data_IF_039296297539
#
_entry.id   IF_039296297539
#
_cell.length_a   1.000
_cell.length_b   1.000
_cell.length_c   1.000
_cell.angle_alpha   90.00
_cell.angle_beta   90.00
_cell.angle_gamma   90.00
#
_symmetry.space_group_name_H-M   'P 1'
#
loop_
_entity.id
_entity.type
_entity.pdbx_description
1 polymer ?
#
# COMPACT_ATOMS: atom_id res chain seq x y z
N UNK A 1 -9.35 -14.57 5.25
CA UNK A 1 -9.65 -13.66 4.78
C UNK A 1 -8.05 -13.22 3.86
N UNK A 2 -7.13 -13.17 4.43
CA UNK A 2 -5.82 -12.54 4.05
C UNK A 2 -5.51 -13.55 2.98
N UNK A 3 -5.24 -15.04 3.48
CA UNK A 3 -4.87 -15.86 2.28
C UNK A 3 -5.79 -16.09 1.17
N UNK A 4 -7.05 -15.57 1.47
CA UNK A 4 -7.98 -15.80 0.06
C UNK A 4 -7.84 -14.78 -1.18
N UNK A 5 -7.53 -13.14 -0.09
CA UNK A 5 -6.97 -12.04 -1.26
C UNK A 5 -5.62 -12.46 -2.25
N UNK A 6 -4.52 -13.30 -1.48
CA UNK A 6 -3.19 -13.45 -1.47
C UNK A 6 -3.61 -14.64 -2.81
N UNK A 7 -4.29 -15.23 -3.01
CA UNK A 7 -4.85 -16.06 -3.61
C UNK A 7 -5.09 -15.57 -5.06
N UNK A 8 -6.15 -14.32 -5.01
CA UNK A 8 -5.93 -13.45 -6.47
C UNK A 8 -5.42 -13.49 -7.23
N UNK A 9 -4.10 -13.59 -7.04
CA UNK A 9 -3.15 -13.37 -8.68
C UNK A 9 -1.78 -13.67 -7.78
N UNK A 10 -0.36 -14.18 -8.75
CA UNK A 10 0.61 -14.35 -8.20
C UNK A 10 1.16 -13.16 -7.50
N UNK A 11 0.94 -12.52 -8.40
CA UNK A 11 1.66 -10.60 -7.63
C UNK A 11 0.48 -10.28 -6.72
N UNK A 12 -0.53 -10.84 -5.71
CA UNK A 12 -0.46 -10.57 -4.63
C UNK A 12 0.53 -11.15 -3.47
N UNK A 13 0.69 -9.85 -2.63
CA UNK A 13 1.47 -9.49 -1.97
C UNK A 13 0.35 -9.16 -0.25
N UNK A 14 0.92 -9.99 0.63
CA UNK A 14 0.21 -9.70 1.88
C UNK A 14 0.55 -9.84 3.26
N UNK A 15 0.21 -9.06 4.18
CA UNK A 15 1.15 -8.67 5.16
C UNK A 15 0.29 -8.53 6.62
N UNK A 16 0.10 -8.86 7.53
CA UNK A 16 -0.45 -8.88 8.63
C UNK A 16 -0.69 -7.08 9.40
N UNK A 17 -1.03 -6.75 9.62
CA UNK A 17 -1.17 -5.68 9.94
C UNK A 17 -1.18 -5.97 11.70
N UNK A 18 0.57 -5.14 11.76
CA UNK A 18 0.16 -5.00 13.62
C UNK A 18 -0.38 -4.28 14.76
N UNK A 19 -1.00 -2.78 14.04
CA UNK A 19 -1.72 -1.74 14.62
C UNK A 19 -2.94 -1.54 13.67
N UNK A 20 -4.01 -2.91 13.74
CA UNK A 20 -5.28 -2.17 12.57
C UNK A 20 -5.94 -1.46 13.65
N UNK A 21 -6.90 -0.92 12.94
CA UNK A 21 -7.76 0.29 12.91
C UNK A 21 -8.57 0.03 14.49
N UNK A 22 -8.79 0.86 15.33
CA UNK A 22 -9.71 0.65 16.50
C UNK A 22 -8.44 -0.42 17.63
N UNK A 23 -7.60 -0.54 17.26
CA UNK A 23 -6.85 -1.48 18.43
C UNK A 23 -6.00 -0.15 19.66
N UNK A 24 -5.88 -0.27 20.29
CA UNK A 24 -5.95 0.26 21.50
C UNK A 24 -4.34 -0.29 22.40
N UNK A 25 -3.59 0.40 22.28
CA UNK A 25 -1.94 -0.03 23.34
C UNK A 25 -1.74 1.58 24.58
N UNK A 26 -0.93 0.46 25.05
CA UNK A 26 -0.22 1.48 26.34
C UNK A 26 1.06 1.92 25.48
N UNK A 27 1.40 3.11 25.07
CA UNK A 27 2.65 3.31 24.62
C UNK A 27 3.59 4.58 25.32
N UNK A 28 4.87 4.69 24.90
CA UNK A 28 5.24 5.62 25.48
C UNK A 28 5.88 6.62 24.92
N UNK A 29 5.75 8.23 24.59
CA UNK A 29 6.58 8.82 23.91
C UNK A 29 8.05 8.93 23.75
N UNK A 30 8.64 8.08 22.84
CA UNK A 30 9.90 8.93 22.48
C UNK A 30 10.66 9.90 22.08
N UNK A 31 9.82 10.65 20.64
CA UNK A 31 10.09 11.85 20.39
C UNK A 31 9.19 12.84 20.44
N UNK A 32 9.33 13.61 20.97
CA UNK A 32 8.62 15.05 20.21
C UNK A 32 8.70 15.81 18.87
N UNK A 33 7.59 16.12 17.75
CA UNK A 33 8.37 16.81 16.65
C UNK A 33 7.40 17.64 16.84
N UNK A 34 7.43 18.40 15.33
CA UNK A 34 6.45 20.28 15.59
C UNK A 34 5.09 19.91 15.25
N UNK A 35 4.69 18.44 15.08
CA UNK A 35 2.87 18.47 14.66
C UNK A 35 2.24 17.65 15.78
N UNK A 36 3.02 16.83 16.41
CA UNK A 36 2.69 15.49 17.13
C UNK A 36 3.97 14.53 17.70
N UNK A 37 3.95 13.78 18.55
CA UNK A 37 5.04 12.70 19.08
C UNK A 37 4.89 11.52 18.07
N UNK A 38 6.51 10.72 18.15
CA UNK A 38 6.25 9.35 18.03
C UNK A 38 6.57 8.86 19.21
N UNK A 39 5.15 7.87 19.23
CA UNK A 39 5.07 6.58 20.39
C UNK A 39 5.65 5.18 20.04
N UNK A 40 6.62 4.81 21.13
CA UNK A 40 6.66 3.04 21.03
C UNK A 40 5.72 2.20 21.32
N UNK A 41 5.08 1.71 20.42
CA UNK A 41 3.91 0.84 20.69
C UNK A 41 4.81 -0.67 20.70
N UNK A 42 4.19 -1.60 21.17
CA UNK A 42 4.66 -2.76 21.59
C UNK A 42 3.51 -3.84 20.57
N UNK A 43 3.52 -4.88 20.25
CA UNK A 43 3.12 -6.04 19.60
C UNK A 43 3.95 -7.19 19.79
N UNK A 44 3.54 -7.88 20.80
CA UNK A 44 3.62 -9.68 20.47
C UNK A 44 5.40 -9.75 20.60
N UNK A 45 5.80 -8.15 21.54
CA UNK A 45 7.74 -8.28 21.75
C UNK A 45 7.86 -7.65 20.37
N UNK A 46 7.38 -7.13 19.48
CA UNK A 46 8.24 -6.03 18.63
C UNK A 46 8.25 -5.41 18.50
N UNK A 47 9.15 -4.17 18.38
CA UNK A 47 8.50 -2.45 18.27
C UNK A 47 8.07 -2.25 17.48
N UNK A 48 7.00 -1.39 17.05
CA UNK A 48 6.34 -0.54 16.25
C UNK A 48 6.24 0.88 16.38
N UNK A 49 6.19 1.77 15.84
CA UNK A 49 5.94 3.73 16.18
C UNK A 49 4.85 3.98 15.51
N UNK A 50 3.97 4.46 16.43
CA UNK A 50 2.67 5.35 16.22
C UNK A 50 3.25 6.81 15.98
N UNK A 51 2.04 7.63 15.70
CA UNK A 51 2.54 9.12 15.67
C UNK A 51 1.01 9.89 16.21
N UNK A 52 1.44 10.50 17.06
CA UNK A 52 0.47 10.71 17.93
C UNK A 52 0.33 12.05 17.70
N UNK A 53 -0.89 12.99 17.04
CA UNK A 53 -0.69 14.58 16.54
C UNK A 53 -1.22 15.50 17.91
N UNK A 54 -1.23 16.49 18.18
CA UNK A 54 -1.36 17.58 19.21
C UNK A 54 -2.59 17.69 19.26
N UNK A 55 -2.98 17.74 18.00
CA UNK A 55 -4.95 17.99 17.95
C UNK A 55 -5.40 16.93 18.84
N UNK A 56 -5.34 15.37 18.71
CA UNK A 56 -6.01 14.16 19.54
C UNK A 56 -5.57 14.04 20.93
N UNK A 57 -4.94 14.56 21.63
CA UNK A 57 -4.42 14.41 23.13
C UNK A 57 -4.30 15.67 24.01
N UNK A 58 -5.27 15.90 24.97
CA UNK A 58 -4.67 16.75 26.20
C UNK A 58 -3.94 17.39 26.61
N UNK A 59 -3.42 18.48 27.14
CA UNK A 59 -2.53 18.84 27.64
C UNK A 59 -1.03 18.82 26.76
N UNK A 60 0.37 18.71 27.71
CA UNK A 60 1.29 18.85 27.09
C UNK A 60 1.79 17.59 26.99
N UNK A 61 2.26 16.69 25.74
CA UNK A 61 3.18 15.59 25.40
C UNK A 61 5.00 16.05 25.72
N UNK A 62 5.65 15.22 26.56
CA UNK A 62 6.56 15.00 26.76
C UNK A 62 7.66 14.09 26.39
N UNK A 63 9.00 13.56 25.96
CA UNK A 63 9.41 12.70 25.79
C UNK A 63 9.06 11.85 27.02
N UNK A 64 9.00 10.43 27.24
CA UNK A 64 8.73 9.48 28.38
C UNK A 64 7.41 9.55 29.06
N UNK A 65 6.39 10.74 28.72
CA UNK A 65 5.11 10.49 28.59
C UNK A 65 4.79 8.83 28.55
N UNK A 66 3.70 8.10 29.25
CA UNK A 66 2.74 7.02 28.83
C UNK A 66 1.43 7.37 28.90
N UNK A 67 1.06 6.97 27.43
CA UNK A 67 -0.51 7.13 27.26
C UNK A 67 -1.17 5.73 26.90
N UNK A 68 -2.54 5.77 27.25
CA UNK A 68 -3.43 5.00 26.34
C UNK A 68 -3.64 5.70 25.45
N UNK A 69 -3.34 4.55 23.81
CA UNK A 69 -3.51 5.77 22.72
C UNK A 69 -4.84 4.03 22.04
N UNK A 70 -5.60 4.82 21.32
CA UNK A 70 -5.86 3.76 19.76
C UNK A 70 -5.38 4.49 18.28
N UNK A 71 -5.31 2.84 17.56
CA UNK A 71 -5.01 3.73 16.00
C UNK A 71 -5.96 3.85 15.68
N UNK A 72 -6.16 4.99 15.09
CA UNK A 72 -7.46 6.33 14.48
C UNK A 72 -6.77 5.90 12.63
N UNK A 73 -5.90 5.71 12.47
CA UNK A 73 -6.07 5.65 10.68
C UNK A 73 -4.47 4.50 10.94
N UNK A 74 -4.47 3.79 10.64
CA UNK A 74 -3.45 2.80 10.42
C UNK A 74 -2.36 3.01 9.03
N UNK A 75 -1.42 2.81 9.07
CA UNK A 75 -0.45 2.98 7.95
C UNK A 75 -0.03 1.70 7.49
N UNK A 76 0.23 1.58 6.11
CA UNK A 76 0.29 0.35 4.95
C UNK A 76 2.09 -0.12 5.02
N UNK A 77 2.54 -0.78 5.03
CA UNK A 77 4.04 -0.93 5.06
C UNK A 77 4.86 -0.06 3.99
N UNK A 78 4.31 -0.01 2.92
CA UNK A 78 4.74 0.29 1.43
C UNK A 78 4.73 2.14 1.47
N UNK A 79 3.98 2.70 2.73
CA UNK A 79 4.40 4.31 2.55
C UNK A 79 5.37 4.26 4.19
N UNK A 80 5.99 5.63 3.61
CA UNK A 80 7.08 6.05 4.92
C UNK A 80 5.87 6.95 6.06
N UNK A 81 5.37 6.20 6.47
CA UNK A 81 4.01 6.51 7.40
C UNK A 81 3.82 5.38 8.76
N UNK A 82 3.71 6.31 9.73
CA UNK A 82 3.03 5.70 11.24
C UNK A 82 2.15 5.58 11.23
N UNK A 83 1.02 4.78 11.79
CA UNK A 83 -0.41 4.61 11.77
C UNK A 83 -0.28 5.67 13.16
N UNK A 84 -2.03 6.69 12.69
CA UNK A 84 -2.09 7.53 13.39
C UNK A 84 -2.40 7.38 14.44
N UNK A 85 -2.16 7.47 15.88
CA UNK A 85 -2.56 7.64 17.56
C UNK A 85 -3.91 8.76 17.80
N UNK A 86 -4.78 8.54 18.60
CA UNK A 86 -5.58 9.37 19.68
C UNK A 86 -5.79 8.63 20.72
N UNK A 87 -5.67 9.68 21.80
CA UNK A 87 -6.46 9.28 22.97
C UNK A 87 -7.89 8.70 23.16
N UNK A 88 -8.61 9.44 22.18
CA UNK A 88 -10.08 9.07 21.96
C UNK A 88 -10.42 7.30 21.44
N UNK A 89 -11.41 6.86 22.57
CA UNK A 89 -12.09 5.41 22.04
C UNK A 89 -13.37 5.66 20.86
N UNK A 90 -12.99 4.49 20.15
CA UNK A 90 -13.79 4.08 18.97
C UNK A 90 -13.96 2.71 18.87
N UNK A 91 -15.40 2.47 18.78
CA UNK A 91 -15.24 0.55 18.32
C UNK A 91 -15.71 0.89 16.49
N UNK A 92 -14.48 0.46 15.53
CA UNK A 92 -14.74 0.55 14.54
C UNK A 92 -15.74 -0.45 14.15
N UNK A 93 -16.73 0.57 13.29
CA UNK A 93 -17.59 -0.79 12.30
C UNK A 93 -17.85 -0.19 10.43
N UNK A 94 -18.99 -1.45 10.21
CA UNK A 94 -19.05 -0.84 8.83
C UNK A 94 -19.71 -0.29 8.52
N UNK A 95 -21.32 -0.11 8.67
CA UNK A 95 -22.47 0.51 8.89
C UNK A 95 -22.28 2.03 10.02
N UNK A 96 -21.93 1.55 11.55
CA UNK A 96 -22.16 2.57 12.28
C UNK A 96 -20.65 2.35 13.59
N UNK A 97 -19.81 3.30 13.17
CA UNK A 97 -18.88 3.72 14.26
C UNK A 97 -19.44 3.82 15.71
N UNK A 98 -18.96 3.27 16.96
CA UNK A 98 -19.47 4.39 18.39
C UNK A 98 -17.99 4.73 18.33
N UNK A 99 -18.25 6.19 19.18
CA UNK A 99 -17.33 6.77 19.69
C UNK A 99 -17.43 7.17 21.14
N UNK A 100 -16.72 6.97 22.58
CA UNK A 100 -16.45 6.89 23.71
C UNK A 100 -16.84 8.74 23.91
N UNK A 101 -17.71 9.07 24.78
CA UNK A 101 -17.98 10.58 25.13
C UNK A 101 -19.04 11.05 24.19
N UNK A 102 -19.42 12.44 24.36
CA UNK A 102 -20.69 13.39 23.93
C UNK A 102 -20.39 13.89 22.21
N UNK A 103 -19.34 12.89 20.97
CA UNK A 103 -18.93 13.20 19.71
C UNK A 103 -19.92 14.17 19.20
N UNK A 104 -19.03 14.98 19.17
CA UNK A 104 -19.82 16.67 19.16
C UNK A 104 -20.72 16.39 17.98
N UNK A 105 -21.95 17.86 18.34
CA UNK A 105 -23.31 17.83 17.47
C UNK A 105 -23.86 16.58 17.16
N UNK A 106 -25.29 16.43 17.60
CA UNK A 106 -26.26 15.86 17.29
C UNK A 106 -26.75 16.18 15.48
N UNK A 107 -25.85 15.44 14.73
CA UNK A 107 -26.13 15.17 13.39
C UNK A 107 -27.36 14.90 13.23
N UNK A 108 -28.13 14.57 12.03
CA UNK A 108 -29.30 13.48 12.11
C UNK A 108 -28.85 12.10 11.82
N UNK A 109 -28.01 12.15 12.05
CA UNK A 109 -27.61 10.54 12.39
C UNK A 109 -27.65 9.91 14.07
N UNK A 110 -28.08 10.84 14.57
CA UNK A 110 -28.41 10.68 16.17
C UNK A 110 -29.78 10.07 16.10
N UNK A 111 -30.89 10.47 15.31
CA UNK A 111 -32.55 10.72 15.23
C UNK A 111 -32.56 9.09 14.44
N UNK A 112 -32.11 8.70 13.97
CA UNK A 112 -31.67 7.38 13.24
C UNK A 112 -31.70 5.98 14.32
N UNK A 113 -30.90 6.39 15.14
CA UNK A 113 -30.31 5.59 16.51
C UNK A 113 -32.26 5.07 17.31
N UNK A 114 -32.74 5.88 17.77
CA UNK A 114 -34.00 5.95 17.83
C UNK A 114 -35.22 5.40 17.52
N UNK A 115 -34.71 5.16 16.06
CA UNK A 115 -35.79 4.13 15.76
C UNK A 115 -35.28 2.81 15.95
N UNK A 116 -34.46 2.50 16.07
CA UNK A 116 -33.80 1.00 15.88
C UNK A 116 -34.27 0.12 17.33
N UNK A 117 -34.48 -0.96 17.61
CA UNK A 117 -34.85 -1.53 18.64
C UNK A 117 -33.41 -1.82 19.77
N UNK A 118 -32.43 -1.51 19.70
CA UNK A 118 -31.26 -1.41 19.67
C UNK A 118 -30.44 0.15 20.49
N UNK A 119 -29.95 -0.17 21.70
CA UNK A 119 -29.48 1.28 22.30
C UNK A 119 -27.90 0.47 22.52
N UNK A 120 -26.91 1.80 22.18
CA UNK A 120 -25.63 1.92 22.39
C UNK A 120 -25.22 1.60 23.60
N UNK A 121 -24.29 0.87 24.11
CA UNK A 121 -23.37 0.84 25.28
C UNK A 121 -23.34 2.51 25.61
N UNK A 122 -23.81 2.79 27.87
CA UNK A 122 -23.90 3.94 28.11
C UNK A 122 -22.47 4.96 28.14
N UNK A 123 -22.56 6.06 27.58
CA UNK A 123 -21.53 6.91 26.78
C UNK A 123 -20.53 6.54 25.72
N UNK A 124 -21.58 5.83 25.05
CA UNK A 124 -21.22 5.52 23.49
C UNK A 124 -22.31 6.51 22.81
N UNK A 125 -21.52 7.24 21.18
CA UNK A 125 -22.31 7.80 20.53
C UNK A 125 -22.42 6.95 18.89
N UNK A 126 -23.25 6.91 18.62
CA UNK A 126 -23.24 6.22 17.47
C UNK A 126 -22.99 7.14 15.89
N UNK A 127 -21.76 7.10 15.66
CA UNK A 127 -21.57 7.70 14.18
C UNK A 127 -22.19 6.68 12.72
N UNK A 128 -23.14 7.08 11.68
CA UNK A 128 -23.74 6.60 11.13
C UNK A 128 -22.86 6.55 10.08
N UNK A 129 -22.36 5.66 8.60
CA UNK A 129 -21.49 5.98 7.69
C UNK A 129 -23.01 6.25 6.63
N UNK A 130 -22.07 6.60 5.39
CA UNK A 130 -23.24 7.06 4.40
C UNK A 130 -23.76 5.68 3.93
N UNK A 131 -23.43 4.61 3.98
CA UNK A 131 -23.83 3.11 3.41
C UNK A 131 -25.41 2.86 4.38
N UNK A 132 -25.36 3.45 5.68
CA UNK A 132 -26.45 3.59 6.27
C UNK A 132 -27.95 4.05 5.77
N UNK A 133 -27.83 4.74 4.98
CA UNK A 133 -29.05 5.10 4.25
C UNK A 133 -29.52 4.39 3.30
N UNK A 134 -28.61 3.63 2.62
CA UNK A 134 -29.05 2.54 1.21
C UNK A 134 -29.21 0.76 2.17
N UNK A 135 -29.19 0.75 3.99
CA UNK A 135 -29.53 -0.49 4.56
C UNK A 135 -30.68 -0.46 5.45
N UNK A 136 -31.30 -1.98 5.47
CA UNK A 136 -32.28 -2.20 6.22
C UNK A 136 -32.28 -2.03 7.82
N UNK A 137 -33.26 -1.43 8.41
CA UNK A 137 -33.12 -0.97 9.82
C UNK A 137 -32.65 -2.40 10.50
N UNK A 138 -33.09 -3.73 10.32
CA UNK A 138 -32.66 -4.90 10.52
C UNK A 138 -30.90 -5.08 10.32
N UNK A 139 -30.46 -4.71 9.00
CA UNK A 139 -29.22 -4.30 8.71
C UNK A 139 -28.34 -3.41 9.86
N UNK A 140 -29.33 -2.34 9.91
CA UNK A 140 -28.46 -0.93 11.05
C UNK A 140 -28.85 -1.40 12.31
N UNK A 141 -29.68 -2.16 12.68
CA UNK A 141 -29.45 -2.85 14.38
C UNK A 141 -28.18 -4.04 14.59
N UNK A 142 -28.19 -5.08 13.65
CA UNK A 142 -27.27 -5.58 13.38
C UNK A 142 -25.84 -4.80 13.54
N UNK A 143 -26.00 -4.26 13.03
CA UNK A 143 -24.62 -3.31 12.79
C UNK A 143 -24.14 -2.66 14.05
N UNK A 144 -24.99 -1.91 15.02
CA UNK A 144 -25.07 -1.56 15.94
C UNK A 144 -24.71 -2.15 16.98
N UNK A 145 -25.10 -3.48 17.33
CA UNK A 145 -25.13 -4.73 18.09
C UNK A 145 -23.41 -5.20 18.01
N UNK A 146 -23.21 -5.18 16.92
CA UNK A 146 -21.73 -5.87 16.52
C UNK A 146 -20.54 -4.65 17.01
N UNK A 147 -21.18 -3.15 16.89
CA UNK A 147 -20.25 -2.17 17.50
C UNK A 147 -20.23 -2.02 18.93
N UNK A 148 -21.20 -2.26 19.36
CA UNK A 148 -21.84 -2.36 20.92
C UNK A 148 -21.15 -3.11 21.66
N UNK A 149 -20.69 -5.07 20.64
CA UNK A 149 -20.14 -5.81 21.52
C UNK A 149 -18.21 -5.46 21.50
N UNK A 150 -18.24 -4.55 20.44
CA UNK A 150 -16.64 -4.21 20.14
C UNK A 150 -16.62 -3.05 21.50
N UNK A 151 -17.42 -2.16 21.72
CA UNK A 151 -16.94 -1.20 22.64
C UNK A 151 -16.93 -1.95 23.84
N UNK A 152 -18.04 -2.69 24.15
CA UNK A 152 -17.93 -3.30 25.74
C UNK A 152 -16.68 -4.01 25.58
N UNK A 153 -16.20 -4.67 24.51
CA UNK A 153 -14.88 -5.66 24.31
C UNK A 153 -13.35 -4.80 25.00
N UNK A 154 -13.31 -3.42 24.65
CA UNK A 154 -12.44 -2.42 24.31
C UNK A 154 -12.78 -1.99 25.64
N UNK A 155 -13.34 -1.73 26.52
CA UNK A 155 -14.17 -0.98 28.00
C UNK A 155 -13.65 -2.31 28.92
N UNK A 156 -14.16 -3.22 28.54
CA UNK A 156 -13.33 -4.21 29.89
C UNK A 156 -12.04 -4.29 29.59
N UNK A 157 -11.40 -4.08 27.94
CA UNK A 157 -9.87 -4.48 27.99
C UNK A 157 -8.88 -3.61 28.92
N UNK A 158 -10.09 -2.04 28.84
CA UNK A 158 -8.85 -0.85 29.09
C UNK A 158 -9.13 -1.16 30.57
N UNK A 159 -10.66 -0.80 31.07
CA UNK A 159 -10.53 -1.36 33.12
C UNK A 159 -9.85 -2.52 33.64
N UNK A 160 -9.89 -3.76 32.89
CA UNK A 160 -8.41 -4.38 33.17
C UNK A 160 -6.96 -3.86 33.56
N UNK A 161 -6.84 -3.19 32.10
CA UNK A 161 -5.58 -2.96 32.24
C UNK A 161 -4.92 -1.52 33.18
N UNK A 162 -6.16 -0.52 33.44
CA UNK A 162 -5.81 0.02 34.17
C UNK A 162 -6.03 -0.30 35.69
N UNK A 163 -6.40 -1.20 36.47
CA UNK A 163 -6.32 -2.08 37.26
C UNK A 163 -5.48 -2.87 37.82
N UNK A 164 -4.45 -2.96 36.65
CA UNK A 164 -3.22 -3.35 36.91
C UNK A 164 -1.77 -2.91 37.65
N UNK A 165 -2.31 -1.52 37.47
CA UNK A 165 -1.58 -0.40 37.98
C UNK A 165 -0.62 0.13 36.69
N UNK A 166 0.93 0.08 36.68
CA UNK A 166 1.44 0.94 35.91
C UNK A 166 2.01 -0.09 35.02
N UNK A 167 1.05 -0.70 34.06
CA UNK A 167 1.12 -2.00 33.46
C UNK A 167 2.59 -1.59 32.43
N UNK A 168 3.05 -2.77 31.86
CA UNK A 168 3.94 -2.80 30.80
C UNK A 168 3.67 -2.21 29.52
N UNK A 169 4.37 -1.51 28.73
CA UNK A 169 3.74 -0.93 27.13
C UNK A 169 3.33 -2.29 26.55
N UNK A 170 2.23 -2.11 26.10
CA UNK A 170 1.85 -3.20 24.83
C UNK A 170 0.33 -2.90 24.22
N UNK A 171 0.31 -4.23 23.61
CA UNK A 171 -1.49 -4.41 23.32
C UNK A 171 -2.67 -4.41 24.51
N UNK A 172 -3.52 -3.19 24.26
CA UNK A 172 -4.82 -3.41 25.33
C UNK A 172 -5.67 -4.16 24.94
N UNK A 173 -5.72 -4.09 23.63
CA UNK A 173 -7.09 -4.55 22.97
C UNK A 173 -6.64 -4.51 21.66
N UNK A 174 -7.01 -5.66 20.36
CA UNK A 174 -7.55 -5.18 19.42
C UNK A 174 -8.84 -5.96 18.99
N UNK A 175 -9.61 -5.00 18.58
CA UNK A 175 -11.35 -5.45 18.20
C UNK A 175 -11.70 -5.88 16.82
N UNK A 176 -10.56 -5.98 16.04
CA UNK A 176 -10.39 -6.54 14.68
C UNK A 176 -9.08 -6.54 14.01
N UNK A 177 -9.05 -7.87 13.73
CA UNK A 177 -7.64 -8.29 12.76
C UNK A 177 -7.48 -7.37 11.55
N UNK A 178 -6.45 -6.90 11.46
CA UNK A 178 -6.18 -6.39 10.07
C UNK A 178 -4.77 -6.73 9.11
N UNK A 179 -5.09 -6.82 7.83
CA UNK A 179 -4.32 -7.35 6.97
C UNK A 179 -4.34 -6.17 5.69
N UNK A 180 -2.76 -5.52 5.70
CA UNK A 180 -2.49 -5.18 4.39
C UNK A 180 -2.34 -6.10 3.20
N UNK A 181 -2.77 -5.90 2.16
CA UNK A 181 -2.67 -6.70 0.54
C UNK A 181 -2.29 -5.79 -0.55
N UNK A 182 -1.54 -6.17 -1.19
CA UNK A 182 -1.16 -5.51 -2.47
C UNK A 182 -1.59 -5.78 -3.73
N UNK A 183 -1.84 -5.74 -4.24
CA UNK A 183 -2.66 -6.16 -5.92
C UNK A 183 -1.76 -5.82 -6.82
N UNK A 184 -0.79 -6.91 -7.54
CA UNK A 184 -0.49 -6.52 -8.28
C UNK A 184 -1.35 -6.63 -9.86
N UNK A 185 -0.41 -6.21 -11.16
CA UNK A 185 -1.62 -6.01 -12.11
C UNK A 185 -2.24 -7.49 -12.32
N UNK A 186 -2.10 -8.53 -12.46
CA UNK A 186 -2.60 -9.81 -12.86
C UNK A 186 -3.69 -9.96 -11.69
N UNK A 187 -3.38 -9.32 -10.45
CA UNK A 187 -4.39 -9.42 -9.51
C UNK A 187 -5.45 -8.61 -9.84
N UNK A 188 -5.15 -7.75 -10.57
CA UNK A 188 -6.08 -6.31 -10.77
C UNK A 188 -7.18 -6.75 -11.90
N UNK A 189 -6.20 -7.70 -13.08
CA UNK A 189 -7.41 -8.14 -14.06
C UNK A 189 -8.32 -9.57 -13.66
N UNK A 190 -8.05 -9.90 -12.62
CA UNK A 190 -8.72 -11.26 -12.03
C UNK A 190 -9.75 -10.54 -11.19
N UNK A 191 -9.21 -9.50 -10.54
CA UNK A 191 -10.69 -8.65 -9.81
C UNK A 191 -11.46 -8.12 -11.29
N UNK A 192 -10.93 -7.69 -12.02
CA UNK A 192 -12.13 -7.57 -12.97
C UNK A 192 -12.94 -8.35 -13.59
N UNK A 193 -12.47 -9.39 -13.28
CA UNK A 193 -13.36 -11.26 -14.23
C UNK A 193 -13.73 -11.13 -13.35
N UNK A 194 -13.35 -11.09 -12.22
CA UNK A 194 -14.61 -11.59 -11.04
C UNK A 194 -15.97 -10.66 -10.70
N UNK A 195 -15.81 -9.17 -10.95
CA UNK A 195 -16.46 -8.07 -10.80
C UNK A 195 -17.73 -8.53 -11.87
N UNK A 196 -17.06 -8.54 -13.08
CA UNK A 196 -17.82 -8.52 -14.57
C UNK A 196 -18.97 -9.74 -14.19
N UNK A 197 -19.07 -10.84 -13.44
CA UNK A 197 -19.76 -11.62 -13.33
C UNK A 197 -21.19 -11.25 -12.90
N UNK A 198 -20.76 -9.88 -12.04
CA UNK A 198 -22.03 -9.16 -10.97
C UNK A 198 -22.50 -8.19 -11.49
N UNK A 199 -21.49 -7.13 -12.38
CA UNK A 199 -21.33 -5.81 -12.58
C UNK A 199 -20.81 -5.78 -13.84
N UNK A 200 -21.36 -4.64 -14.75
CA UNK A 200 -20.42 -4.13 -16.16
C UNK A 200 -19.44 -3.82 -15.82
N UNK A 201 -18.02 -4.40 -16.36
CA UNK A 201 -16.74 -4.22 -16.01
C UNK A 201 -15.85 -3.61 -17.57
N UNK A 202 -15.14 -2.44 -17.08
CA UNK A 202 -14.30 -2.35 -18.64
C UNK A 202 -13.49 -3.20 -18.12
N UNK A 203 -12.84 -3.27 -19.23
CA UNK A 203 -11.24 -4.11 -18.93
C UNK A 203 -10.46 -3.55 -18.93
N UNK A 204 -9.12 -3.78 -17.19
CA UNK A 204 -8.79 -3.08 -16.74
C UNK A 204 -9.57 -1.69 -15.80
N UNK A 205 -10.37 -2.31 -15.71
CA UNK A 205 -11.23 -1.36 -14.28
C UNK A 205 -10.27 -1.02 -13.10
N UNK A 206 -9.69 -2.10 -12.58
CA UNK A 206 -8.90 -2.08 -11.26
C UNK A 206 -7.72 -1.12 -11.58
N UNK A 207 -6.95 -1.52 -12.63
CA UNK A 207 -5.71 -1.15 -13.55
C UNK A 207 -5.88 0.84 -13.04
N UNK A 208 -6.84 0.84 -13.97
CA UNK A 208 -7.00 2.24 -14.42
C UNK A 208 -7.77 3.37 -12.91
N UNK A 209 -8.52 2.50 -12.58
CA UNK A 209 -8.83 3.02 -10.91
C UNK A 209 -7.75 3.69 -9.85
N UNK A 210 -6.72 2.61 -9.95
CA UNK A 210 -5.67 2.42 -9.04
C UNK A 210 -4.69 3.89 -9.55
N UNK A 211 -4.96 4.36 -10.45
CA UNK A 211 -4.42 5.56 -10.76
C UNK A 211 -3.95 6.60 -10.24
N UNK A 212 -5.56 7.61 -9.69
CA UNK A 212 -6.12 8.42 -9.43
C UNK A 212 -7.58 8.73 -9.36
N UNK A 213 -8.12 10.03 -8.42
CA UNK A 213 -9.39 9.66 -8.20
C UNK A 213 -9.71 10.18 -9.52
N UNK A 214 -9.27 10.46 -10.69
CA UNK A 214 -10.12 11.06 -11.57
C UNK A 214 -10.18 10.28 -12.70
N UNK A 215 -9.27 8.99 -12.67
CA UNK A 215 -9.28 8.48 -13.50
C UNK A 215 -10.50 7.05 -12.91
N UNK A 216 -10.35 6.91 -11.55
CA UNK A 216 -11.69 6.36 -10.85
C UNK A 216 -12.72 6.72 -11.52
N UNK A 217 -13.28 8.05 -11.27
CA UNK A 217 -14.40 8.98 -11.69
C UNK A 217 -14.59 8.50 -13.39
N UNK A 218 -13.87 8.71 -14.15
CA UNK A 218 -13.60 8.05 -15.38
C UNK A 218 -14.16 6.68 -15.54
N UNK A 219 -13.84 5.87 -14.85
CA UNK A 219 -14.09 4.54 -15.09
C UNK A 219 -15.52 4.09 -14.83
N UNK A 220 -16.20 4.85 -13.64
CA UNK A 220 -17.42 4.65 -13.06
C UNK A 220 -18.55 5.26 -14.26
N UNK A 221 -18.03 6.46 -14.96
CA UNK A 221 -18.73 7.28 -16.31
C UNK A 221 -18.59 6.28 -17.72
N UNK A 222 -17.44 5.59 -17.69
CA UNK A 222 -17.88 4.41 -19.17
C UNK A 222 -18.59 3.48 -18.77
N UNK A 223 -18.27 3.00 -17.33
CA UNK A 223 -19.21 1.36 -16.89
C UNK A 223 -20.83 2.33 -16.97
N UNK A 224 -21.53 3.18 -16.66
CA UNK A 224 -22.80 4.29 -16.50
C UNK A 224 -23.39 4.26 -18.08
N UNK A 225 -22.34 4.79 -19.28
CA UNK A 225 -22.69 4.82 -20.28
C UNK A 225 -23.02 3.89 -21.43
N UNK A 226 -21.51 3.12 -21.39
CA UNK A 226 -21.36 1.91 -22.22
C UNK A 226 -21.58 0.36 -21.95
N UNK A 227 -21.76 0.56 -20.28
CA UNK A 227 -22.11 -0.65 -19.80
C UNK A 227 -20.81 -1.31 -19.62
N UNK A 228 -20.64 -2.55 -20.69
CA UNK A 228 -19.76 -4.21 -20.68
C UNK A 228 -19.10 -3.44 -22.14
N UNK A 229 -18.24 -2.73 -21.64
CA UNK A 229 -17.09 -2.06 -22.81
C UNK A 229 -15.74 -2.16 -23.45
N UNK A 230 -15.95 -4.07 -24.01
CA UNK A 230 -15.16 -4.46 -24.83
C UNK A 230 -14.67 -5.99 -23.70
N UNK A 231 -13.30 -6.15 -24.21
CA UNK A 231 -12.56 -7.35 -23.51
C UNK A 231 -11.16 -7.04 -23.42
N UNK A 232 -10.46 -5.97 -24.05
CA UNK A 232 -9.22 -5.69 -24.40
C UNK A 232 -8.76 -4.41 -23.59
N UNK A 233 -8.20 -4.10 -22.83
CA UNK A 233 -7.46 -3.07 -22.17
C UNK A 233 -7.05 -2.04 -23.05
N UNK A 234 -7.79 -0.90 -22.69
CA UNK A 234 -7.20 0.39 -23.76
C UNK A 234 -6.86 0.98 -23.13
N UNK A 235 -5.22 0.52 -23.33
CA UNK A 235 -3.98 1.20 -22.86
C UNK A 235 -4.13 2.38 -23.14
N UNK A 236 -3.97 2.87 -24.60
CA UNK A 236 -3.28 3.82 -25.15
C UNK A 236 -4.13 5.07 -24.85
N UNK A 237 -5.51 5.11 -24.70
CA UNK A 237 -6.79 5.25 -24.53
C UNK A 237 -6.51 6.17 -22.71
N UNK A 238 -6.37 5.43 -21.38
CA UNK A 238 -6.03 5.64 -20.41
C UNK A 238 -4.75 6.52 -20.31
N UNK A 239 -3.33 6.05 -20.84
CA UNK A 239 -2.20 6.38 -20.65
C UNK A 239 -2.33 7.68 -20.83
N UNK A 240 -3.00 7.99 -21.96
CA UNK A 240 -3.39 9.72 -22.44
C UNK A 240 -3.82 10.29 -22.01
N UNK A 241 -4.81 10.28 -21.09
CA UNK A 241 -5.71 10.86 -19.89
C UNK A 241 -4.84 11.11 -18.72
N UNK A 242 -4.58 9.64 -18.31
CA UNK A 242 -3.60 9.22 -17.35
C UNK A 242 -2.75 8.55 -16.89
N UNK A 243 -2.08 8.89 -18.39
CA UNK A 243 -0.45 7.98 -17.83
C UNK A 243 0.76 9.11 -17.99
N UNK A 244 2.28 8.39 -17.98
CA UNK A 244 2.80 9.52 -17.78
C UNK A 244 3.16 10.58 -19.16
N UNK A 245 3.56 11.51 -18.99
CA UNK A 245 3.65 12.60 -20.67
C UNK A 245 5.65 12.78 -20.64
N UNK A 246 5.47 12.58 -22.31
CA UNK A 246 6.82 13.47 -22.08
C UNK A 246 7.06 14.50 -22.07
N UNK A 247 8.37 14.92 -21.38
CA UNK A 247 8.80 16.02 -20.42
C UNK A 247 8.26 15.92 -19.36
N UNK A 248 7.50 15.19 -18.89
CA UNK A 248 7.15 14.96 -17.22
C UNK A 248 8.21 14.49 -16.86
N UNK A 249 8.00 14.17 -15.31
CA UNK A 249 8.71 13.70 -14.30
C UNK A 249 7.86 12.53 -14.09
N UNK A 250 8.78 11.11 -13.86
CA UNK A 250 8.21 9.99 -13.20
C UNK A 250 8.99 9.04 -12.24
N UNK A 251 8.24 8.89 -11.52
CA UNK A 251 9.32 8.27 -10.16
C UNK A 251 9.11 6.46 -10.46
N UNK A 252 10.25 6.05 -10.16
CA UNK A 252 10.46 4.37 -10.00
C UNK A 252 10.30 4.14 -8.60
N UNK A 253 8.99 3.59 -8.47
CA UNK A 253 8.10 3.12 -7.75
C UNK A 253 7.98 1.37 -7.26
N UNK A 254 9.81 1.25 -6.30
CA UNK A 254 9.96 0.34 -6.22
C UNK A 254 9.31 -0.75 -4.71
N UNK A 255 8.47 -1.46 -4.93
CA UNK A 255 7.91 -2.39 -3.95
C UNK A 255 8.94 -3.67 -3.29
N UNK A 256 9.21 -3.90 -2.56
CA UNK A 256 9.68 -5.18 -1.97
C UNK A 256 8.91 -6.14 -1.64
N UNK A 257 9.34 -7.54 -1.78
CA UNK A 257 8.42 -8.58 -1.23
C UNK A 257 8.04 -8.59 0.43
N UNK A 258 8.35 -7.73 1.13
CA UNK A 258 8.58 -7.80 2.53
C UNK A 258 7.42 -6.71 2.94
N UNK A 259 7.56 -5.77 2.38
CA UNK A 259 5.96 -4.88 2.07
C UNK A 259 6.29 -3.44 1.75
N UNK A 260 7.80 -3.17 2.38
CA UNK A 260 8.15 -1.99 1.80
C UNK A 260 7.91 -1.06 0.27
N UNK A 261 8.13 0.04 0.96
CA UNK A 261 7.98 0.44 -0.56
C UNK A 261 9.14 1.90 -0.80
N UNK A 262 9.91 2.03 -1.82
CA UNK A 262 10.89 2.89 -2.15
C UNK A 262 10.39 3.76 -3.64
N UNK A 263 11.14 5.04 -3.22
CA UNK A 263 11.68 5.78 -4.65
C UNK A 263 12.68 5.11 -4.83
N UNK A 264 13.33 5.05 -6.08
CA UNK A 264 14.21 4.98 -6.65
C UNK A 264 15.37 6.04 -7.37
N UNK A 265 14.54 6.76 -7.59
CA UNK A 265 14.16 8.43 -8.29
C UNK A 265 13.30 8.38 -8.62
N UNK A 266 13.57 10.04 -9.52
CA UNK A 266 12.65 10.42 -10.50
C UNK A 266 13.60 11.06 -11.61
N UNK A 267 12.75 10.98 -12.96
CA UNK A 267 13.76 11.42 -13.97
C UNK A 267 12.73 11.75 -15.03
N UNK A 268 13.26 12.85 -16.15
CA UNK A 268 12.53 12.64 -17.14
C UNK A 268 12.02 11.93 -18.19
N UNK A 269 10.12 11.72 -18.40
CA UNK A 269 10.14 10.91 -19.69
C UNK A 269 10.66 11.44 -21.09
N UNK A 270 11.63 10.95 -21.12
CA UNK A 270 12.07 11.49 -22.69
C UNK A 270 11.43 10.98 -23.97
N UNK A 271 10.81 9.80 -23.71
CA UNK A 271 9.98 8.90 -24.57
C UNK A 271 8.62 7.92 -24.11
N UNK A 272 7.89 8.22 -25.03
CA UNK A 272 6.81 7.72 -24.93
C UNK A 272 6.04 6.89 -26.47
N UNK A 273 6.02 5.55 -26.01
CA UNK A 273 5.66 4.21 -26.89
C UNK A 273 3.74 4.07 -26.94
N UNK A 274 2.83 4.32 -27.54
CA UNK A 274 1.79 3.34 -27.37
C UNK A 274 1.69 2.35 -27.77
N UNK A 275 2.46 1.87 -28.88
CA UNK A 275 2.07 0.78 -29.87
C UNK A 275 2.89 -0.29 -28.55
N UNK A 276 4.09 0.22 -28.51
CA UNK A 276 4.85 -0.64 -27.31
C UNK A 276 4.46 -0.41 -25.93
N UNK A 277 3.58 0.11 -25.93
CA UNK A 277 3.00 0.33 -24.28
C UNK A 277 4.32 0.90 -23.17
N UNK A 278 5.11 1.20 -24.07
CA UNK A 278 6.53 1.61 -23.42
C UNK A 278 6.76 3.51 -23.11
N UNK A 279 7.10 3.30 -21.68
CA UNK A 279 7.88 4.93 -21.52
C UNK A 279 9.57 4.99 -21.21
N UNK A 280 10.07 5.84 -21.47
CA UNK A 280 11.54 5.86 -21.31
C UNK A 280 11.76 6.88 -20.38
N UNK A 281 12.38 6.88 -19.02
CA UNK A 281 12.82 7.78 -17.94
C UNK A 281 14.34 7.72 -18.37
N UNK A 282 14.66 8.79 -18.13
CA UNK A 282 16.25 9.68 -18.12
C UNK A 282 16.49 9.70 -16.80
N UNK A 283 17.73 9.53 -16.26
CA UNK A 283 17.99 10.17 -14.64
C UNK A 283 19.82 10.36 -14.80
N UNK A 284 19.91 11.69 -14.14
CA UNK A 284 21.32 12.09 -14.27
C UNK A 284 22.05 11.19 -12.72
N UNK A 285 23.22 10.76 -12.94
CA UNK A 285 24.06 9.94 -12.01
C UNK A 285 24.71 10.67 -11.36
N UNK A 286 24.52 11.29 -9.99
CA UNK A 286 25.78 11.60 -8.76
C UNK A 286 26.76 10.55 -8.73
N UNK A 287 27.84 11.22 -8.77
CA UNK A 287 29.12 10.41 -8.90
C UNK A 287 29.38 10.16 -7.47
N UNK A 288 30.07 8.60 -7.21
CA UNK A 288 30.25 8.23 -5.78
C UNK A 288 29.94 6.83 -5.65
N UNK A 289 30.55 5.82 -5.74
CA UNK A 289 30.51 4.25 -5.42
C UNK A 289 30.56 3.72 -6.68
N UNK A 290 29.98 2.62 -6.66
CA UNK A 290 29.91 1.27 -8.62
C UNK A 290 28.52 1.27 -8.30
N UNK A 291 28.05 0.77 -9.92
CA UNK A 291 27.05 0.74 -10.34
C UNK A 291 26.51 -1.20 -9.66
N UNK A 292 26.18 -1.32 -9.09
CA UNK A 292 25.60 -2.48 -8.31
C UNK A 292 26.06 -3.73 -9.15
N UNK A 293 26.18 -4.74 -9.27
CA UNK A 293 26.39 -6.08 -9.51
C UNK A 293 27.50 -5.37 -11.28
N UNK A 294 27.36 -3.96 -11.41
CA UNK A 294 27.98 -3.59 -12.62
C UNK A 294 30.08 -3.92 -12.54
N UNK A 295 30.22 -3.75 -10.85
CA UNK A 295 31.53 -3.08 -10.87
C UNK A 295 32.38 -1.81 -11.74
N UNK A 296 30.94 -0.92 -11.78
CA UNK A 296 31.79 0.23 -12.49
C UNK A 296 31.79 0.99 -11.77
N UNK A 297 32.92 2.09 -11.44
CA UNK A 297 32.74 3.60 -11.14
C UNK A 297 31.50 4.32 -11.68
N UNK A 298 30.81 5.03 -10.92
CA UNK A 298 29.16 6.04 -11.32
C UNK A 298 30.30 7.08 -11.40
N UNK A 299 30.02 8.26 -12.24
CA UNK A 299 31.02 9.09 -12.49
C UNK A 299 29.76 10.29 -12.54
N UNK A 300 30.10 11.51 -12.24
CA UNK A 300 29.15 12.80 -12.63
C UNK A 300 29.00 12.99 -13.56
N UNK A 301 27.78 12.83 -14.49
CA UNK A 301 27.48 12.99 -15.71
C UNK A 301 26.89 12.24 -16.41
N UNK A 302 27.39 10.62 -16.28
CA UNK A 302 26.91 9.39 -16.41
C UNK A 302 25.36 9.50 -16.58
N UNK A 303 24.48 8.99 -17.59
CA UNK A 303 22.85 8.98 -17.49
C UNK A 303 22.38 7.56 -17.18
N UNK A 304 21.59 7.30 -16.78
CA UNK A 304 20.70 5.93 -16.80
C UNK A 304 19.35 6.37 -17.44
N UNK A 305 19.36 5.83 -18.68
CA UNK A 305 18.04 5.32 -19.08
C UNK A 305 17.20 4.35 -19.03
N UNK A 306 16.45 4.42 -18.49
CA UNK A 306 15.01 3.21 -18.20
C UNK A 306 13.82 3.19 -18.91
N UNK A 307 13.47 1.69 -19.67
CA UNK A 307 12.39 1.76 -20.62
C UNK A 307 11.41 0.75 -20.02
N UNK A 308 10.59 1.25 -19.52
CA UNK A 308 9.26 0.61 -18.84
C UNK A 308 8.52 0.27 -19.85
N UNK A 309 7.83 -1.14 -19.44
CA UNK A 309 6.83 -1.46 -20.50
C UNK A 309 5.58 -1.71 -19.74
N UNK A 310 4.55 -1.43 -19.98
CA UNK A 310 3.20 -2.24 -19.29
C UNK A 310 2.71 -3.32 -19.12
N UNK A 311 2.54 -4.29 -18.00
CA UNK A 311 2.53 -5.27 -17.95
C UNK A 311 3.85 -6.38 -18.09
N UNK A 312 5.13 -5.60 -18.32
CA UNK A 312 6.54 -6.59 -18.92
C UNK A 312 6.94 -6.86 -17.24
N UNK A 313 7.04 -8.19 -17.13
CA UNK A 313 8.23 -8.77 -15.77
C UNK A 313 9.28 -8.36 -15.77
N UNK A 314 9.69 -7.31 -16.30
CA UNK A 314 11.39 -6.60 -16.58
C UNK A 314 11.42 -5.60 -17.16
N UNK A 315 12.59 -4.60 -16.24
CA UNK A 315 12.80 -3.80 -17.28
C UNK A 315 14.15 -3.13 -17.25
N UNK A 316 14.69 -2.79 -18.63
CA UNK A 316 16.60 -2.43 -18.17
C UNK A 316 16.91 -1.37 -17.99
N UNK A 317 17.93 -1.31 -17.36
CA UNK A 317 18.61 0.69 -17.46
C UNK A 317 19.80 0.32 -17.74
N UNK A 318 19.65 1.37 -18.89
CA UNK A 318 21.30 1.14 -19.96
C UNK A 318 21.98 2.58 -18.77
N UNK A 319 23.19 2.36 -18.48
CA UNK A 319 23.85 3.53 -18.03
C UNK A 319 24.84 3.99 -19.39
N UNK A 320 25.01 5.00 -19.20
CA UNK A 320 25.93 5.47 -20.31
C UNK A 320 27.02 6.97 -19.53
N UNK A 321 28.11 7.19 -20.00
CA UNK A 321 28.67 8.10 -19.59
C UNK A 321 28.40 9.41 -20.28
N UNK A 322 29.07 10.71 -19.78
CA UNK A 322 28.53 11.97 -20.62
C UNK A 322 29.46 11.71 -22.57
N UNK A 323 30.37 10.84 -22.65
CA UNK A 323 31.22 10.82 -23.82
C UNK A 323 30.39 9.77 -24.70
N UNK A 324 29.28 9.32 -24.03
CA UNK A 324 28.43 7.57 -24.72
C UNK A 324 28.76 6.63 -24.42
N UNK A 325 29.74 6.58 -24.03
CA UNK A 325 30.49 5.42 -23.09
C UNK A 325 29.45 4.45 -22.65
N UNK A 326 28.72 3.14 -23.09
CA UNK A 326 28.51 2.37 -22.18
C UNK A 326 28.92 1.85 -21.14
N UNK A 327 28.65 1.80 -19.66
CA UNK A 327 28.95 1.56 -18.65
C UNK A 327 28.24 0.34 -17.92
N UNK A 328 27.39 -0.15 -18.74
CA UNK A 328 26.44 -1.66 -18.42
C UNK A 328 25.29 -1.50 -18.98
N UNK A 329 24.61 -2.58 -18.39
CA UNK A 329 22.99 -2.54 -18.38
C UNK A 329 22.43 -3.57 -17.09
N UNK A 330 21.50 -3.16 -16.17
CA UNK A 330 21.09 -3.49 -15.10
C UNK A 330 19.65 -3.94 -16.32
N UNK A 331 19.18 -5.49 -15.35
CA UNK A 331 17.70 -5.41 -16.18
C UNK A 331 17.09 -6.12 -14.83
N UNK A 332 16.03 -5.65 -14.64
CA UNK A 332 15.41 -5.78 -13.10
C UNK A 332 14.18 -6.44 -13.26
N UNK A 333 14.17 -8.44 -12.63
CA UNK A 333 12.91 -8.78 -12.70
C UNK A 333 11.91 -8.29 -11.56
N UNK A 334 10.98 -8.09 -11.71
CA UNK A 334 10.01 -7.39 -11.19
C UNK A 334 8.31 -8.43 -11.17
N UNK A 335 7.46 -8.28 -10.63
CA UNK A 335 5.88 -7.89 -10.95
C UNK A 335 5.64 -7.52 -12.21
N UNK A 336 4.32 -7.40 -12.69
CA UNK A 336 3.97 -7.11 -14.11
C UNK A 336 4.18 -5.30 -13.49
N UNK A 337 4.74 -4.68 -14.49
CA UNK A 337 5.06 -2.93 -14.55
C UNK A 337 3.99 -2.46 -14.59
N UNK A 338 3.40 -1.56 -14.18
CA UNK A 338 2.41 -0.48 -14.25
C UNK A 338 2.68 1.07 -14.71
N UNK A 339 2.44 1.50 -15.46
CA UNK A 339 2.43 2.67 -15.57
C UNK A 339 1.39 4.23 -15.44
N UNK A 340 1.87 4.35 -14.14
CA UNK A 340 1.21 5.58 -13.57
C UNK A 340 1.53 6.71 -13.80
N UNK A 341 0.41 8.18 -13.86
CA UNK A 341 0.82 9.68 -14.46
C UNK A 341 1.99 9.91 -13.65
N UNK A 342 2.23 9.44 -12.07
CA UNK A 342 3.24 10.57 -11.41
C UNK A 342 4.20 8.82 -11.09
N UNK A 343 4.37 7.78 -11.76
CA UNK A 343 5.61 6.66 -10.84
C UNK A 343 4.85 5.41 -12.13
N UNK A 344 6.07 4.63 -12.38
CA UNK A 344 5.79 3.73 -12.74
C UNK A 344 5.81 2.36 -11.57
N UNK A 345 5.08 1.50 -11.05
CA UNK A 345 4.88 0.61 -9.71
C UNK A 345 5.23 -0.61 -9.95
N UNK A 346 5.58 -1.59 -9.64
CA UNK A 346 6.02 -3.17 -9.17
C UNK A 346 6.87 -3.13 -8.35
N UNK A 347 6.78 -4.95 -7.70
CA UNK A 347 7.28 -5.44 -6.62
C UNK A 347 8.50 -6.01 -7.30
N UNK A 348 9.22 -5.98 -6.92
CA UNK A 348 10.97 -6.69 -7.38
C UNK A 348 10.89 -7.55 -6.53
N UNK A 349 11.47 -8.68 -7.52
CA UNK A 349 11.75 -10.14 -7.22
C UNK A 349 12.86 -10.03 -6.46
N UNK A 350 13.89 -9.80 -6.44
CA UNK A 350 15.71 -9.98 -6.36
C UNK A 350 16.41 -9.82 -7.23
N UNK A 351 15.72 -10.83 -8.23
CA UNK A 351 16.66 -12.01 -9.01
C UNK A 351 16.87 -10.43 -10.25
N UNK A 352 17.53 -10.24 -10.86
CA UNK A 352 18.11 -9.77 -11.72
C UNK A 352 19.36 -9.92 -12.61
N UNK A 353 19.40 -9.59 -14.36
CA UNK A 353 20.90 -9.56 -15.07
C UNK A 353 21.06 -8.44 -15.37
N UNK A 354 22.82 -8.96 -15.18
CA UNK A 354 23.41 -7.32 -15.51
C UNK A 354 24.30 -7.60 -17.02
N UNK A 355 24.48 -6.79 -17.88
CA UNK A 355 25.55 -7.07 -18.84
C UNK A 355 26.58 -5.83 -18.97
N UNK A 356 27.94 -6.46 -18.54
CA UNK A 356 28.88 -5.76 -18.23
C UNK A 356 29.39 -4.91 -19.69
N UNK A 357 30.31 -3.87 -19.33
CA UNK A 357 31.03 -3.00 -20.81
C UNK A 357 31.70 -3.87 -21.70
N UNK A 358 32.19 -5.13 -21.07
CA UNK A 358 33.03 -6.10 -21.81
C UNK A 358 31.81 -7.29 -22.55
N UNK A 359 30.67 -6.72 -22.01
CA UNK A 359 29.53 -7.93 -23.10
C UNK A 359 29.61 -9.01 -22.28
N UNK A 360 29.87 -9.21 -20.93
CA UNK A 360 29.56 -10.53 -20.02
C UNK A 360 28.25 -10.65 -19.49
N UNK A 361 27.10 -11.34 -19.57
CA UNK A 361 26.17 -10.89 -19.28
C UNK A 361 26.01 -12.43 -17.93
N UNK A 362 25.16 -11.89 -16.72
CA UNK A 362 25.38 -12.58 -15.45
C UNK A 362 24.23 -12.31 -15.02
N UNK A 363 23.41 -13.73 -14.28
CA UNK A 363 21.99 -13.43 -13.22
C UNK A 363 22.73 -12.99 -11.98
N UNK A 364 22.24 -12.14 -11.29
CA UNK A 364 22.37 -12.02 -10.05
C UNK A 364 21.61 -11.82 -8.61
N UNK A 365 21.56 -12.10 -7.67
CA UNK A 365 20.82 -12.10 -6.36
C UNK A 365 19.77 -13.54 -6.58
N UNK A 366 20.30 -14.38 -6.61
CA UNK A 366 19.38 -15.67 -6.15
C UNK A 366 18.84 -15.90 -5.18
N UNK A 367 20.30 -16.02 -3.94
CA UNK A 367 20.32 -16.52 -2.84
C UNK A 367 18.96 -15.13 -2.25
N UNK A 368 19.12 -14.04 -2.80
CA UNK A 368 18.33 -12.82 -1.92
C UNK A 368 16.33 -13.41 -2.14
N UNK A 369 16.39 -13.85 -3.66
CA UNK A 369 15.32 -14.40 -3.79
C UNK A 369 15.03 -15.74 -3.16
N UNK A 370 15.82 -16.51 -2.88
CA UNK A 370 15.84 -17.55 -1.80
C UNK A 370 15.26 -17.43 -0.75
N UNK A 371 16.02 -16.20 0.00
CA UNK A 371 15.92 -15.70 1.20
C UNK A 371 14.43 -15.53 1.37
N UNK A 372 13.91 -14.41 0.58
CA UNK A 372 12.33 -14.07 0.24
C UNK A 372 11.28 -15.04 0.48
N UNK A 373 11.73 -16.24 -0.50
CA UNK A 373 10.84 -17.39 -0.30
C UNK A 373 10.58 -18.20 0.74
N UNK A 374 12.03 -18.37 1.03
CA UNK A 374 12.48 -18.93 2.55
C UNK A 374 11.77 -18.44 3.74
N UNK A 375 11.40 -17.31 3.65
CA UNK A 375 10.69 -15.84 4.66
C UNK A 375 9.23 -15.64 4.29
N UNK A 376 8.80 -16.49 3.36
CA UNK A 376 7.26 -16.32 2.55
C UNK A 376 6.87 -15.11 2.55
N UNK A 377 7.86 -14.32 2.05
CA UNK A 377 7.24 -13.03 1.59
C UNK A 377 7.01 -13.18 -0.39
N UNK A 378 7.68 -14.44 -0.62
CA UNK A 378 7.33 -14.85 -2.21
C UNK A 378 6.63 -15.93 -2.12
N UNK A 379 5.75 -16.29 -3.05
CA UNK A 379 5.15 -17.62 -2.75
C UNK A 379 6.41 -18.55 -4.01
N UNK A 380 5.72 -19.76 -3.75
CA UNK A 380 7.27 -20.68 -4.63
C UNK A 380 6.77 -20.19 -6.41
N UNK A 381 5.38 -20.07 -6.67
CA UNK A 381 4.91 -19.97 -8.35
C UNK A 381 5.17 -18.00 -8.79
N UNK A 382 5.44 -17.41 -7.92
CA UNK A 382 6.06 -16.15 -8.50
C UNK A 382 7.64 -16.19 -8.10
N UNK A 383 8.27 -16.82 -7.44
CA UNK A 383 9.56 -17.21 -7.38
C UNK A 383 9.84 -17.76 -9.03
N UNK A 384 9.51 -19.28 -9.12
CA UNK A 384 9.63 -20.13 -10.37
C UNK A 384 9.22 -18.98 -11.78
N UNK A 385 8.43 -17.89 -11.58
CA UNK A 385 8.62 -17.24 -12.71
C UNK A 385 9.62 -16.19 -12.66
N UNK A 386 9.80 -15.30 -11.54
CA UNK A 386 10.66 -14.91 -11.70
C UNK A 386 12.46 -15.58 -12.10
N UNK A 387 12.32 -16.95 -12.09
CA UNK A 387 13.34 -17.41 -12.58
C UNK A 387 13.40 -17.72 -13.87
N UNK A 388 12.39 -18.18 -14.18
CA UNK A 388 12.22 -18.46 -15.59
C UNK A 388 12.57 -16.91 -16.72
N UNK A 389 12.15 -15.12 -15.89
CA UNK A 389 12.14 -14.39 -17.03
C UNK A 389 13.48 -14.40 -16.98
N UNK A 390 14.49 -14.24 -16.00
CA UNK A 390 15.48 -14.07 -15.38
C UNK A 390 16.74 -15.53 -16.59
N UNK A 391 16.05 -16.48 -16.35
CA UNK A 391 17.10 -17.44 -17.38
C UNK A 391 16.56 -16.93 -19.15
N UNK A 392 15.67 -16.58 -19.33
CA UNK A 392 15.19 -15.95 -20.72
C UNK A 392 15.66 -14.49 -21.56
N UNK A 393 15.97 -13.73 -20.24
CA UNK A 393 16.69 -12.77 -20.23
C UNK A 393 18.10 -12.76 -20.56
N UNK A 394 18.80 -13.53 -19.48
CA UNK A 394 20.09 -14.40 -19.50
C UNK A 394 20.70 -14.63 -20.97
N UNK A 395 19.88 -15.25 -21.98
CA UNK A 395 20.02 -16.07 -22.81
C UNK A 395 19.85 -14.92 -24.32
N UNK A 396 19.02 -14.03 -23.99
CA UNK A 396 18.83 -12.79 -25.15
C UNK A 396 19.81 -12.22 -24.87
N UNK A 397 20.12 -11.40 -24.37
CA UNK A 397 21.43 -10.60 -24.39
C UNK A 397 22.86 -10.89 -24.68
#
# INVERSE_FOLDING_TARGET
MRERLRAVGRDAFAWSNPAPPGAVFRGVVAETLGSGAVVDLAVDGDAIEGFLPYDRVDGYVETGDDYRLQVATPAPPWRDARPSLATDLQAPGGLVELRRGDGGRRDETARMAELLPVDPPEGWTPRWSPAAGDASLDAMAAGLERASDRAETIESAVAAADGDGDGEPGRIAAPQAGAWVWFGRESRFELDDVRRRVAATMPGHHRTKAADDDASAAVDLVEAVCGDSGDEFPFAAVADQFGPREGGTLAIGHGKPDGRGIVLGRGEVVERDDDDRSVTVEREMTAGGTYDALGVERRAGDVARTTLVEGRWWYPTVYRGDDGTRRGTYVNVCTPVELFPDAARYVDLHVDVVKAPDGEVRRVDDDELEAAVAAGHVAEPLADRAREVAASIEKAL
#
